data_IF_560045463201
#
_entry.id   IF_560045463201
#
_cell.length_a   1.000
_cell.length_b   1.000
_cell.length_c   1.000
_cell.angle_alpha   90.00
_cell.angle_beta   90.00
_cell.angle_gamma   90.00
#
_symmetry.space_group_name_H-M   'P 1'
#
loop_
_entity.id
_entity.type
_entity.pdbx_description
1 polymer ?
#
# COMPACT_ATOMS: atom_id res chain seq x y z
N UNK A 1 14.59 -19.03 18.78
CA UNK A 1 14.94 -19.66 17.63
C UNK A 1 16.13 -18.87 16.95
N UNK A 2 17.11 -19.67 15.94
CA UNK A 2 18.10 -19.17 15.44
C UNK A 2 17.91 -18.21 14.70
N UNK A 3 18.35 -17.28 14.31
CA UNK A 3 18.20 -15.81 13.08
C UNK A 3 18.16 -16.48 11.67
N UNK A 4 18.35 -17.75 11.71
CA UNK A 4 18.61 -18.60 10.02
C UNK A 4 16.83 -19.17 10.06
N UNK A 5 16.57 -19.51 11.23
CA UNK A 5 15.13 -20.18 11.27
C UNK A 5 14.22 -19.52 10.93
N UNK A 6 14.10 -18.00 11.40
CA UNK A 6 13.36 -16.71 11.25
C UNK A 6 13.53 -16.39 9.89
N UNK A 7 14.72 -16.22 9.10
CA UNK A 7 14.98 -16.24 7.73
C UNK A 7 14.59 -16.99 6.52
N UNK A 8 14.73 -18.20 6.67
CA UNK A 8 13.65 -19.14 6.20
C UNK A 8 12.33 -19.29 6.23
N UNK A 9 11.96 -18.83 7.38
CA UNK A 9 10.84 -18.40 7.23
C UNK A 9 10.04 -17.38 6.38
N UNK A 10 10.73 -16.35 6.42
CA UNK A 10 10.43 -15.39 5.94
C UNK A 10 10.54 -15.45 4.50
N UNK A 11 12.02 -16.27 3.88
CA UNK A 11 11.89 -16.71 2.49
C UNK A 11 10.42 -18.25 2.12
N UNK A 12 10.05 -18.41 2.78
CA UNK A 12 9.26 -19.71 2.79
C UNK A 12 7.77 -18.94 2.70
N UNK A 13 7.31 -18.02 3.11
CA UNK A 13 6.69 -17.09 3.28
C UNK A 13 5.77 -16.44 1.69
N UNK A 14 7.62 -16.05 1.82
CA UNK A 14 7.38 -14.67 0.24
C UNK A 14 7.14 -15.91 -1.04
N UNK A 15 7.36 -16.67 -0.76
CA UNK A 15 7.16 -17.75 -2.05
C UNK A 15 5.69 -18.24 -1.76
N UNK A 16 5.02 -18.61 -0.85
CA UNK A 16 3.75 -19.29 -0.73
C UNK A 16 2.82 -17.49 -0.61
N UNK A 17 3.60 -16.65 -0.48
CA UNK A 17 2.57 -15.44 -0.93
C UNK A 17 2.60 -14.82 -2.47
N UNK A 18 3.73 -15.48 -3.12
CA UNK A 18 3.37 -15.05 -4.88
C UNK A 18 2.49 -16.20 -5.53
N UNK A 19 3.02 -17.61 -4.67
CA UNK A 19 2.01 -18.60 -5.31
C UNK A 19 0.71 -18.03 -5.06
N UNK A 20 0.08 -17.86 -4.21
CA UNK A 20 -1.48 -17.98 -3.97
C UNK A 20 -1.90 -16.64 -4.24
N UNK A 21 -1.05 -15.26 -4.72
CA UNK A 21 -1.30 -14.26 -4.96
C UNK A 21 -1.47 -14.29 -6.43
N UNK A 22 -0.87 -15.18 -7.13
CA UNK A 22 -0.58 -15.61 -8.27
C UNK A 22 -2.02 -16.26 -9.13
N UNK A 23 -2.07 -17.42 -8.17
CA UNK A 23 -3.34 -18.28 -8.89
C UNK A 23 -4.87 -17.55 -8.38
N UNK A 24 -4.66 -16.59 -7.37
CA UNK A 24 -6.11 -15.80 -7.15
C UNK A 24 -5.92 -15.11 -8.21
N UNK A 25 -4.95 -14.29 -8.91
CA UNK A 25 -5.05 -13.68 -9.95
C UNK A 25 -5.57 -13.93 -11.26
N UNK A 26 -4.89 -14.96 -11.48
CA UNK A 26 -5.21 -15.53 -12.74
C UNK A 26 -6.30 -16.22 -12.59
N UNK A 27 -7.19 -16.33 -12.12
CA UNK A 27 -8.93 -16.76 -11.52
C UNK A 27 -9.76 -15.79 -11.57
N UNK A 28 -9.61 -14.48 -10.28
CA UNK A 28 -10.10 -13.05 -10.58
C UNK A 28 -10.18 -12.11 -12.15
N UNK A 29 -9.24 -12.56 -12.38
CA UNK A 29 -8.84 -11.92 -13.84
C UNK A 29 -10.10 -12.29 -14.95
N UNK A 30 -9.77 -13.07 -15.15
CA UNK A 30 -11.61 -13.90 -16.30
C UNK A 30 -13.05 -13.59 -15.36
N UNK A 31 -12.91 -13.80 -13.77
CA UNK A 31 -14.07 -13.56 -13.25
C UNK A 31 -14.60 -12.18 -13.14
N UNK A 32 -13.80 -11.71 -13.51
CA UNK A 32 -13.95 -9.60 -13.20
C UNK A 32 -14.37 -9.44 -14.90
N UNK A 33 -14.01 -10.06 -15.55
CA UNK A 33 -14.00 -9.73 -17.17
C UNK A 33 -15.72 -10.51 -17.71
N UNK A 34 -16.21 -11.17 -16.71
CA UNK A 34 -17.58 -12.23 -17.17
C UNK A 34 -18.72 -10.98 -16.51
N UNK A 35 -18.05 -9.90 -15.92
CA UNK A 35 -19.11 -8.82 -15.47
C UNK A 35 -18.52 -7.31 -15.81
N UNK A 36 -17.66 -7.29 -16.49
CA UNK A 36 -17.00 -5.72 -16.67
C UNK A 36 -16.72 -6.14 -18.45
N UNK A 37 -17.24 -5.68 -19.36
CA UNK A 37 -16.62 -5.04 -20.58
C UNK A 37 -15.27 -5.01 -20.38
N UNK A 38 -14.41 -5.36 -21.53
CA UNK A 38 -12.74 -5.25 -21.81
C UNK A 38 -12.47 -3.98 -21.59
N UNK A 39 -13.43 -3.23 -22.50
CA UNK A 39 -12.94 -1.67 -22.33
C UNK A 39 -12.92 -1.08 -21.27
N UNK A 40 -14.09 -1.52 -20.55
CA UNK A 40 -14.15 -0.78 -18.85
C UNK A 40 -12.89 -1.41 -17.89
N UNK A 41 -12.62 -2.57 -18.24
CA UNK A 41 -11.32 -3.09 -17.27
C UNK A 41 -10.30 -2.08 -17.73
N UNK A 42 -10.02 -2.29 -18.87
CA UNK A 42 -8.81 -1.30 -19.65
C UNK A 42 -8.83 -0.08 -18.76
N UNK A 43 -10.16 0.74 -18.99
CA UNK A 43 -9.78 1.65 -18.33
C UNK A 43 -9.57 1.99 -16.72
N UNK A 44 -9.42 0.77 -15.99
CA UNK A 44 -8.98 0.62 -14.57
C UNK A 44 -8.12 0.71 -14.65
N UNK A 45 -7.15 -0.11 -15.44
CA UNK A 45 -5.58 -0.55 -15.88
C UNK A 45 -4.74 0.76 -15.62
N UNK A 46 -5.38 1.72 -16.85
CA UNK A 46 -5.24 2.79 -17.52
C UNK A 46 -5.12 4.33 -15.95
N UNK A 47 -6.09 3.76 -15.12
CA UNK A 47 -6.02 4.79 -14.02
C UNK A 47 -5.36 4.29 -12.90
N UNK A 48 -4.95 2.62 -12.81
CA UNK A 48 -3.87 2.58 -11.88
C UNK A 48 -2.69 2.98 -12.11
N UNK A 49 -2.27 2.73 -13.41
CA UNK A 49 -1.09 3.00 -14.07
C UNK A 49 -0.52 4.29 -13.86
N UNK A 50 -1.74 5.31 -14.26
CA UNK A 50 -1.45 6.74 -13.53
C UNK A 50 -1.35 7.40 -12.18
N UNK A 51 -1.72 6.41 -11.41
CA UNK A 51 -2.03 6.09 -9.85
C UNK A 51 -0.49 5.85 -9.75
N UNK A 52 -0.03 4.65 -10.60
CA UNK A 52 1.78 4.22 -10.21
C UNK A 52 2.38 5.48 -10.29
N UNK A 53 2.63 6.24 -11.77
CA UNK A 53 3.47 7.09 -12.35
C UNK A 53 3.39 8.08 -10.70
N UNK A 54 2.16 8.83 -10.75
CA UNK A 54 2.09 9.54 -9.30
C UNK A 54 2.76 9.19 -8.41
N UNK A 55 2.84 8.11 -7.72
CA UNK A 55 3.44 7.17 -6.74
C UNK A 55 4.93 6.92 -6.93
N UNK A 56 5.42 7.86 -8.02
CA UNK A 56 6.91 7.42 -8.17
C UNK A 56 7.98 8.69 -6.94
N UNK A 57 6.74 9.95 -6.60
CA UNK A 57 7.16 10.80 -6.45
C UNK A 57 7.54 10.44 -4.65
N UNK A 58 7.07 9.09 -4.16
CA UNK A 58 7.73 8.84 -2.89
C UNK A 58 9.12 8.77 -3.11
N UNK A 59 10.30 9.73 -3.56
CA UNK A 59 11.39 9.73 -3.55
C UNK A 59 12.63 8.25 -2.42
N UNK A 60 12.14 7.30 -2.79
CA UNK A 60 12.54 5.79 -2.42
C UNK A 60 12.76 5.99 -0.89
N UNK A 61 12.46 6.88 0.12
CA UNK A 61 12.28 6.75 1.39
C UNK A 61 12.47 5.60 2.38
N UNK A 62 11.39 4.97 1.57
CA UNK A 62 10.77 3.20 2.24
C UNK A 62 12.43 2.62 2.21
N UNK A 63 13.22 2.62 1.34
CA UNK A 63 14.52 1.80 1.36
C UNK A 63 15.53 2.39 2.40
N UNK A 64 15.77 3.29 2.35
CA UNK A 64 16.56 4.13 3.58
C UNK A 64 16.78 3.36 4.72
N UNK A 65 14.55 4.04 5.29
CA UNK A 65 14.29 3.55 6.67
C UNK A 65 14.44 2.36 6.75
N UNK A 66 13.94 1.14 6.10
CA UNK A 66 14.15 0.10 5.84
C UNK A 66 15.47 -0.50 7.02
N UNK A 67 16.79 0.42 5.69
CA UNK A 67 18.02 -0.33 6.05
C UNK A 67 18.39 0.52 7.65
N UNK A 68 18.28 1.91 7.92
CA UNK A 68 18.03 2.43 8.90
C UNK A 68 17.67 1.71 10.29
N UNK A 69 16.45 1.55 10.58
CA UNK A 69 15.16 1.03 11.50
C UNK A 69 16.05 -0.84 11.72
N UNK A 70 16.59 -1.39 10.69
CA UNK A 70 17.34 -2.22 10.79
C UNK A 70 18.33 -2.46 11.69
N UNK A 71 19.06 -1.17 11.47
CA UNK A 71 20.20 -1.12 11.83
C UNK A 71 19.94 -0.39 13.52
N UNK A 72 18.82 0.48 13.90
CA UNK A 72 18.80 0.53 15.01
C UNK A 72 18.11 -0.60 16.18
N UNK A 73 17.39 -1.00 15.37
CA UNK A 73 16.80 -2.54 16.04
C UNK A 73 17.84 -3.30 16.31
N UNK A 74 18.85 -3.57 15.26
CA UNK A 74 19.95 -4.67 15.99
C UNK A 74 20.70 -4.37 17.05
N UNK A 75 20.88 -2.74 17.13
CA UNK A 75 22.11 -1.86 17.93
C UNK A 75 21.35 -1.65 19.58
N UNK A 76 19.63 -1.65 19.56
CA UNK A 76 18.82 -1.69 20.42
C UNK A 76 18.48 -0.17 20.96
N UNK A 77 18.69 0.51 19.86
CA UNK A 77 18.84 2.03 19.97
C UNK A 77 17.56 2.86 19.74
N UNK A 78 16.35 2.35 20.37
CA UNK A 78 15.57 2.81 20.30
C UNK A 78 14.90 4.29 20.16
N UNK A 79 15.87 5.53 20.58
CA UNK A 79 15.46 6.85 20.65
C UNK A 79 16.42 6.73 19.15
N UNK A 80 17.10 6.92 18.64
CA UNK A 80 17.62 6.80 16.83
C UNK A 80 16.29 6.30 16.21
N UNK A 81 15.92 5.10 16.73
CA UNK A 81 14.94 3.90 16.16
C UNK A 81 13.34 5.53 15.71
N UNK A 82 13.27 5.56 16.97
CA UNK A 82 11.76 6.93 17.18
C UNK A 82 12.36 7.99 16.35
N UNK A 83 13.21 8.80 16.55
CA UNK A 83 13.82 9.82 15.27
C UNK A 83 13.55 9.33 14.29
N UNK A 84 14.20 8.53 13.13
CA UNK A 84 14.04 7.83 12.38
C UNK A 84 12.44 7.42 11.88
N UNK A 85 11.56 7.17 12.90
CA UNK A 85 10.71 6.66 12.45
C UNK A 85 9.68 7.95 12.09
N UNK A 86 9.60 8.79 12.75
CA UNK A 86 9.10 10.61 12.97
C UNK A 86 9.30 11.10 11.96
N UNK A 87 10.40 11.27 11.23
CA UNK A 87 10.96 11.77 10.67
C UNK A 87 10.48 10.87 8.81
N UNK A 88 10.49 9.74 8.92
CA UNK A 88 9.93 8.86 7.90
C UNK A 88 8.56 9.32 7.74
N UNK A 89 7.85 9.15 8.93
CA UNK A 89 6.39 9.42 8.56
C UNK A 89 6.15 10.90 8.22
N UNK A 90 6.71 11.72 8.60
CA UNK A 90 6.56 13.24 8.11
C UNK A 90 7.32 13.09 6.90
N UNK A 91 8.28 12.67 6.22
CA UNK A 91 8.01 12.60 4.73
C UNK A 91 7.39 11.85 4.00
N UNK A 92 6.91 10.78 3.88
CA UNK A 92 5.32 10.04 3.69
C UNK A 92 4.38 10.74 3.87
N UNK A 93 4.35 11.34 5.11
CA UNK A 93 3.06 12.31 4.87
C UNK A 93 2.90 13.24 3.75
N UNK A 94 3.87 14.26 3.64
CA UNK A 94 4.35 15.24 2.83
C UNK A 94 4.26 14.80 1.41
N UNK A 95 5.12 13.57 1.10
CA UNK A 95 4.75 12.41 -0.51
C UNK A 95 3.42 12.23 -0.62
N UNK A 96 2.27 11.72 0.47
CA UNK A 96 1.11 11.49 0.10
C UNK A 96 0.15 12.49 0.21
N UNK A 97 0.62 14.01 0.77
CA UNK A 97 -0.11 15.06 0.39
C UNK A 97 0.10 15.39 -1.00
N UNK A 98 1.74 15.56 -1.72
CA UNK A 98 1.61 15.52 -3.30
C UNK A 98 1.18 15.04 -3.98
N UNK A 99 0.91 13.53 -3.75
CA UNK A 99 0.53 12.34 -4.14
C UNK A 99 -0.83 13.05 -4.69
N UNK A 100 -2.07 13.18 -3.22
CA UNK A 100 -2.71 13.81 -3.41
C UNK A 100 -3.40 15.02 -4.06
N UNK A 101 -2.86 15.98 -4.05
CA UNK A 101 -2.95 17.49 -4.82
C UNK A 101 -2.72 17.15 -6.36
N UNK A 102 -1.72 16.32 -6.89
CA UNK A 102 -1.07 16.33 -7.98
C UNK A 102 -2.59 15.15 -9.14
N UNK A 103 -3.25 14.31 -7.66
CA UNK A 103 -4.11 13.39 -8.51
C UNK A 103 -5.58 14.19 -8.52
N UNK A 104 -5.83 14.91 -7.78
CA UNK A 104 -6.81 15.96 -7.42
C UNK A 104 -7.09 16.78 -8.57
N UNK A 105 -5.76 17.14 -8.72
CA UNK A 105 -5.92 18.39 -10.28
C UNK A 105 -5.79 17.21 -11.39
N UNK A 106 -5.08 16.20 -12.09
CA UNK A 106 -5.07 15.25 -12.85
C UNK A 106 -6.78 15.09 -12.94
N UNK A 107 -7.55 14.95 -11.62
CA UNK A 107 -9.01 14.70 -11.65
C UNK A 107 -9.78 15.31 -12.90
N UNK A 108 -9.64 16.95 -12.61
CA UNK A 108 -10.21 17.71 -13.48
C UNK A 108 -9.59 17.53 -14.58
N UNK A 109 -8.74 16.82 -15.03
CA UNK A 109 -8.26 16.19 -16.92
C UNK A 109 -8.63 15.45 -17.10
N UNK A 110 -9.41 14.18 -16.18
CA UNK A 110 -9.40 13.02 -16.63
C UNK A 110 -10.02 12.92 -17.96
N UNK A 111 -11.10 13.80 -18.29
CA UNK A 111 -11.55 13.61 -19.56
C UNK A 111 -10.80 13.75 -20.78
N UNK A 112 -9.71 14.59 -20.69
CA UNK A 112 -8.65 15.31 -21.37
C UNK A 112 -7.62 13.64 -21.98
N UNK A 113 -7.12 13.01 -20.74
CA UNK A 113 -6.17 11.99 -20.34
C UNK A 113 -6.88 10.05 -20.96
N UNK A 114 -7.92 10.22 -20.63
CA UNK A 114 -8.51 9.24 -20.88
C UNK A 114 -10.13 9.10 -21.76
N UNK A 115 -9.95 8.32 -22.80
CA UNK A 115 -11.26 8.62 -23.74
C UNK A 115 -12.53 7.83 -23.03
N UNK A 116 -13.18 8.53 -22.29
CA UNK A 116 -14.36 7.69 -21.72
C UNK A 116 -15.53 7.51 -22.56
N UNK A 117 -15.44 7.30 -23.59
CA UNK A 117 -17.05 6.96 -24.42
C UNK A 117 -17.07 5.82 -24.09
N UNK A 118 -18.21 5.34 -23.84
CA UNK A 118 -18.96 4.58 -23.46
C UNK A 118 -19.14 4.23 -21.77
N UNK A 119 -18.73 4.83 -20.68
CA UNK A 119 -17.99 4.86 -19.74
C UNK A 119 -18.88 5.99 -19.07
N UNK A 120 -19.61 5.67 -18.06
CA UNK A 120 -19.84 6.59 -17.01
C UNK A 120 -18.81 7.70 -16.23
N UNK A 121 -19.23 9.02 -16.67
CA UNK A 121 -17.84 10.05 -16.16
C UNK A 121 -17.95 9.77 -14.74
N UNK A 122 -19.31 9.39 -14.10
CA UNK A 122 -19.11 9.52 -12.84
C UNK A 122 -18.04 8.06 -12.05
N UNK A 123 -18.33 7.25 -12.83
CA UNK A 123 -17.75 5.68 -12.59
C UNK A 123 -16.05 5.68 -13.03
N UNK A 124 -15.63 6.73 -13.68
CA UNK A 124 -14.57 6.91 -13.53
C UNK A 124 -13.64 7.99 -12.80
N UNK A 125 -14.36 8.75 -12.60
CA UNK A 125 -13.80 10.14 -11.65
C UNK A 125 -14.09 8.85 -9.93
N UNK A 126 -15.12 8.34 -9.75
CA UNK A 126 -15.14 7.50 -8.43
C UNK A 126 -13.83 6.28 -8.59
N UNK A 127 -13.97 6.18 -9.16
CA UNK A 127 -12.71 4.98 -9.38
C UNK A 127 -11.53 5.45 -9.31
N UNK A 128 -11.13 6.62 -9.94
CA UNK A 128 -9.89 7.80 -9.75
C UNK A 128 -9.47 8.09 -8.52
N UNK A 129 -10.24 8.51 -7.67
CA UNK A 129 -10.58 9.10 -6.52
C UNK A 129 -10.41 7.36 -5.43
N UNK A 130 -11.13 6.88 -5.39
CA UNK A 130 -10.83 5.65 -4.54
C UNK A 130 -9.56 5.34 -4.86
N UNK A 131 -9.06 4.69 -5.98
CA UNK A 131 -7.64 4.89 -6.29
C UNK A 131 -6.62 5.65 -5.49
N UNK A 132 -6.75 6.67 -5.77
CA UNK A 132 -6.18 7.99 -5.32
C UNK A 132 -5.96 8.30 -3.93
N UNK A 133 -7.22 7.50 -2.76
CA UNK A 133 -6.86 7.72 -1.43
C UNK A 133 -6.20 5.99 -0.95
N UNK A 134 -6.64 5.11 -1.60
CA UNK A 134 -5.72 3.93 -1.38
C UNK A 134 -4.47 4.24 -1.73
N UNK A 135 -3.93 4.97 -2.77
CA UNK A 135 -2.33 5.00 -2.90
C UNK A 135 -1.92 5.97 -1.27
N UNK A 136 -2.79 7.15 -0.72
CA UNK A 136 -2.05 7.90 0.33
C UNK A 136 -2.01 7.26 1.40
N UNK A 137 -2.87 6.34 1.47
CA UNK A 137 -3.29 5.11 2.97
C UNK A 137 -1.44 4.09 2.44
N UNK A 138 -1.85 3.49 1.32
CA UNK A 138 -0.29 2.55 1.10
C UNK A 138 1.09 3.26 1.53
N UNK A 139 0.76 4.50 1.41
CA UNK A 139 1.87 5.66 1.80
C UNK A 139 2.39 5.30 3.39
N UNK A 140 1.22 6.20 3.63
CA UNK A 140 1.12 5.75 5.52
C UNK A 140 1.44 4.74 6.01
N UNK A 141 1.32 3.97 5.17
CA UNK A 141 1.35 2.20 6.30
C UNK A 141 2.83 2.04 5.59
N UNK A 142 3.67 2.26 4.78
CA UNK A 142 4.94 2.00 4.11
C UNK A 142 6.34 1.97 5.36
N UNK A 143 6.30 2.99 6.59
CA UNK A 143 7.08 3.24 7.55
C UNK A 143 6.84 2.09 8.49
N UNK A 144 5.47 1.41 8.82
CA UNK A 144 4.98 0.40 9.58
C UNK A 144 5.15 -0.97 8.95
N UNK A 145 4.97 -0.93 8.26
CA UNK A 145 5.62 -2.46 7.77
C UNK A 145 7.20 -2.39 7.36
N UNK A 146 7.66 -1.69 7.36
CA UNK A 146 9.18 -1.27 7.04
C UNK A 146 9.95 -1.94 8.70
N UNK A 147 9.11 -1.07 9.59
CA UNK A 147 9.49 -1.79 11.57
C UNK A 147 9.15 -2.97 11.27
N UNK A 148 8.22 -3.58 11.10
CA UNK A 148 8.36 -5.21 11.03
C UNK A 148 8.64 -5.91 10.46
N UNK A 149 9.38 -5.78 8.83
CA UNK A 149 10.31 -6.34 8.35
C UNK A 149 11.99 -6.03 9.03
N UNK A 150 12.22 -4.74 9.73
CA UNK A 150 13.55 -4.61 10.00
C UNK A 150 13.63 -5.83 11.32
N UNK A 151 12.22 -5.87 12.16
CA UNK A 151 12.09 -6.66 13.21
C UNK A 151 12.54 -8.14 13.19
N UNK A 152 12.72 -8.57 11.65
CA UNK A 152 13.09 -9.53 11.32
C UNK A 152 11.60 -10.23 11.58
N UNK A 153 10.81 -9.48 11.07
CA UNK A 153 8.84 -10.01 11.07
C UNK A 153 8.75 -10.22 10.04
N UNK A 154 9.03 -10.79 9.02
CA UNK A 154 9.11 -10.68 7.61
C UNK A 154 7.92 -11.91 6.67
N UNK A 155 7.92 -12.69 7.83
CA UNK A 155 6.76 -13.67 7.50
C UNK A 155 5.32 -13.07 8.08
N UNK A 156 5.05 -12.20 8.70
CA UNK A 156 3.65 -11.78 9.24
C UNK A 156 3.88 -10.35 8.13
N UNK A 157 4.71 -9.87 7.91
CA UNK A 157 4.40 -8.67 7.01
C UNK A 157 3.68 -9.01 5.28
N UNK A 158 4.54 -10.34 5.13
CA UNK A 158 3.90 -11.37 3.56
C UNK A 158 2.58 -12.17 4.10
N UNK A 159 2.36 -12.52 5.45
CA UNK A 159 0.67 -12.82 5.81
C UNK A 159 -0.14 -11.78 5.54
N UNK A 160 0.57 -10.27 5.90
CA UNK A 160 -0.36 -9.19 5.86
C UNK A 160 -1.15 -8.76 4.51
N UNK A 161 0.49 -8.71 3.80
CA UNK A 161 -0.38 -8.59 2.17
C UNK A 161 -0.72 -9.81 1.89
N UNK A 162 -0.57 -10.77 2.24
CA UNK A 162 -1.56 -12.31 1.51
C UNK A 162 -3.15 -11.78 2.17
N UNK A 163 -3.13 -11.34 3.39
CA UNK A 163 -4.64 -10.68 3.71
C UNK A 163 -4.84 -9.78 3.16
N UNK A 164 -4.20 -8.53 2.74
CA UNK A 164 -4.83 -7.98 1.68
C UNK A 164 -5.32 -8.18 0.43
N UNK A 165 -4.77 -9.21 0.09
CA UNK A 165 -4.94 -9.67 -1.48
C UNK A 165 -6.41 -10.23 -1.31
N UNK A 166 -6.03 -11.17 -0.56
CA UNK A 166 -7.89 -12.07 -0.27
C UNK A 166 -8.88 -10.98 0.06
N UNK A 167 -8.69 -10.16 0.75
CA UNK A 167 -9.94 -9.19 1.58
C UNK A 167 -10.01 -8.72 -0.11
N UNK A 168 -8.97 -7.90 -0.16
CA UNK A 168 -9.85 -7.21 -1.88
C UNK A 168 -9.68 -8.03 -2.61
N UNK A 169 -9.78 -9.33 -2.96
CA UNK A 169 -10.62 -10.64 -4.24
C UNK A 169 -11.79 -10.99 -3.54
N UNK A 170 -11.92 -10.91 -2.13
CA UNK A 170 -13.50 -11.27 -2.11
C UNK A 170 -14.32 -9.83 -1.82
N UNK A 171 -13.85 -8.54 -1.88
CA UNK A 171 -14.78 -7.43 -2.00
C UNK A 171 -14.80 -7.57 -3.06
N UNK A 172 -14.04 -7.40 -4.35
CA UNK A 172 -14.17 -7.30 -5.67
C UNK A 172 -15.58 -8.03 -6.03
N UNK A 173 -15.15 -9.44 -5.31
CA UNK A 173 -16.64 -10.48 -5.84
C UNK A 173 -18.07 -10.20 -6.10
N UNK A 174 -17.53 -9.67 -4.09
CA UNK A 174 -19.24 -8.91 -3.68
C UNK A 174 -19.47 -7.69 -4.73
N UNK A 175 -19.05 -7.04 -4.50
CA UNK A 175 -19.18 -5.65 -5.71
C UNK A 175 -19.38 -6.13 -6.78
N UNK A 176 -18.93 -6.36 -7.85
CA UNK A 176 -19.62 -7.24 -8.72
C UNK A 176 -20.75 -7.70 -8.91
N UNK A 177 -21.09 -8.60 -8.09
CA UNK A 177 -22.23 -9.35 -8.08
C UNK A 177 -23.38 -8.17 -7.64
N UNK A 178 -23.20 -6.96 -7.10
CA UNK A 178 -23.70 -6.05 -6.64
C UNK A 178 -24.14 -5.15 -7.58
N UNK A 179 -23.51 -5.31 -8.92
CA UNK A 179 -23.26 -4.42 -9.97
C UNK A 179 -22.55 -3.40 -9.88
N UNK A 180 -21.96 -3.20 -9.34
CA UNK A 180 -21.05 -2.06 -9.22
C UNK A 180 -19.49 -1.80 -10.41
N UNK A 181 -19.35 -1.56 -11.25
CA UNK A 181 -19.05 -1.98 -12.48
C UNK A 181 -17.44 -1.25 -12.08
N UNK A 182 -16.43 -0.71 -12.71
CA UNK A 182 -14.83 -0.51 -12.59
C UNK A 182 -15.00 0.15 -11.20
N UNK A 183 -15.97 0.81 -10.45
CA UNK A 183 -15.92 1.27 -8.98
C UNK A 183 -15.33 -0.27 -7.80
N UNK A 184 -15.69 -1.23 -8.13
CA UNK A 184 -15.77 -2.35 -7.21
C UNK A 184 -14.38 -2.63 -7.04
N UNK A 185 -13.34 -2.85 -8.62
CA UNK A 185 -12.11 -2.63 -8.22
C UNK A 185 -11.22 -1.90 -7.25
N UNK A 186 -11.46 -0.57 -7.41
CA UNK A 186 -11.10 0.56 -6.79
C UNK A 186 -11.46 0.58 -4.96
N UNK A 187 -12.57 0.33 -5.22
CA UNK A 187 -14.02 0.39 -3.60
C UNK A 187 -12.92 -0.96 -2.86
N UNK A 188 -13.09 -2.11 -3.52
CA UNK A 188 -12.53 -3.51 -2.79
C UNK A 188 -10.91 -3.33 -2.21
N UNK A 189 -10.05 -2.81 -2.80
CA UNK A 189 -8.39 -2.61 -2.65
C UNK A 189 -8.72 -1.54 -1.75
N UNK A 190 -9.47 -0.01 -1.74
CA UNK A 190 -9.43 0.85 -0.30
C UNK A 190 -9.84 -0.12 1.08
N UNK A 191 -10.79 -0.60 1.08
CA UNK A 191 -11.27 -1.23 2.33
C UNK A 191 -10.16 -2.66 2.31
N UNK A 192 -9.68 -3.03 1.75
CA UNK A 192 -8.43 -4.34 1.88
C UNK A 192 -7.27 -3.38 2.50
N UNK A 193 -7.13 -2.51 1.84
CA UNK A 193 -5.92 -1.16 2.27
C UNK A 193 -5.97 -1.21 3.70
N UNK A 194 -7.19 -0.16 4.28
CA UNK A 194 -7.82 0.39 5.02
C UNK A 194 -7.78 -0.94 6.17
N UNK A 195 -8.18 -1.93 6.44
CA UNK A 195 -8.24 -2.88 7.26
C UNK A 195 -7.06 -3.75 7.47
N UNK A 196 -5.97 -3.44 6.12
CA UNK A 196 -4.71 -3.90 6.82
C UNK A 196 -3.93 -3.41 7.38
N UNK A 197 -3.81 -1.73 7.44
CA UNK A 197 -3.19 -0.86 7.60
C UNK A 197 -3.49 -0.49 9.17
N UNK A 198 -4.56 -0.76 9.80
CA UNK A 198 -5.32 -0.91 10.68
C UNK A 198 -4.27 -2.37 11.68
N UNK A 199 -4.82 -3.49 11.14
CA UNK A 199 -4.36 -4.69 11.54
C UNK A 199 -2.71 -4.52 11.67
N UNK A 200 -1.86 -3.72 10.60
CA UNK A 200 -0.12 -3.78 10.89
C UNK A 200 0.00 -2.67 12.19
N UNK A 201 -0.54 -1.63 12.05
CA UNK A 201 -0.65 -0.50 13.28
C UNK A 201 -0.64 -1.15 14.48
N UNK A 202 -1.60 -2.14 14.43
CA UNK A 202 -1.90 -2.71 15.84
C UNK A 202 -0.87 -3.46 16.07
N UNK A 203 0.14 -4.55 15.21
CA UNK A 203 1.26 -5.66 15.26
C UNK A 203 1.98 -4.47 16.05
N UNK A 204 2.62 -3.25 15.56
CA UNK A 204 3.80 -2.59 15.37
C UNK A 204 3.51 -1.87 16.60
N UNK A 205 2.49 -1.49 17.44
CA UNK A 205 2.11 -1.37 18.97
C UNK A 205 2.62 -2.56 19.88
N UNK A 206 2.13 -3.60 19.51
CA UNK A 206 2.35 -5.00 19.96
C UNK A 206 4.46 -5.52 20.28
N UNK A 207 5.41 -4.82 19.52
CA UNK A 207 6.40 -4.86 19.63
C UNK A 207 7.15 -4.71 20.91
N UNK A 208 8.07 -4.98 21.46
CA UNK A 208 8.68 -5.07 22.85
C UNK A 208 9.16 -3.66 22.99
N UNK A 209 9.30 -2.90 21.93
CA UNK A 209 9.97 -1.40 22.22
C UNK A 209 8.77 -1.03 22.01
N UNK A 210 8.46 0.25 22.85
CA UNK A 210 7.26 1.27 22.77
C UNK A 210 7.69 2.61 21.60
N UNK A 211 7.21 2.54 20.10
CA UNK A 211 7.18 3.43 19.40
C UNK A 211 6.29 4.50 19.45
N UNK A 212 6.53 6.07 19.33
CA UNK A 212 5.31 6.89 19.01
C UNK A 212 5.10 6.81 17.80
N UNK A 213 4.09 6.44 17.30
CA UNK A 213 3.89 6.22 15.93
C UNK A 213 2.93 7.53 15.18
N UNK A 214 2.99 8.42 16.14
CA UNK A 214 2.79 9.58 15.59
C UNK A 214 4.09 10.79 15.71
N UNK A 215 4.12 11.52 14.10
CA UNK A 215 5.50 12.02 14.24
C UNK A 215 5.62 13.03 15.21
N UNK A 216 6.95 12.84 15.95
CA UNK A 216 6.91 13.37 17.21
C UNK A 216 8.11 14.56 16.94
N UNK A 217 8.53 14.78 15.39
CA UNK A 217 9.39 16.09 15.08
C UNK A 217 9.87 15.28 14.10
N UNK A 218 10.49 16.52 13.19
CA UNK A 218 11.14 16.56 11.89
C UNK A 218 12.63 16.86 12.63
N UNK A 219 13.44 15.62 12.22
CA UNK A 219 14.93 15.30 12.66
C UNK A 219 15.60 16.20 11.23
N UNK A 220 16.15 17.47 11.34
CA UNK A 220 17.16 17.60 9.93
C UNK A 220 18.09 16.87 9.64
N UNK A 221 18.83 15.86 10.72
CA UNK A 221 20.22 15.70 10.71
C UNK A 221 19.96 14.59 9.94
N UNK A 222 18.74 13.96 10.82
CA UNK A 222 18.17 12.27 10.36
C UNK A 222 17.82 12.49 8.70
N UNK A 223 17.05 13.52 8.40
CA UNK A 223 16.09 13.86 6.86
C UNK A 223 17.30 13.88 5.65
N UNK A 224 18.87 14.33 6.30
CA UNK A 224 20.42 14.21 5.20
C UNK A 224 20.74 13.16 4.85
N UNK A 225 20.32 12.00 6.09
CA UNK A 225 20.67 10.62 5.66
C UNK A 225 20.08 10.14 5.58
N UNK A 226 18.41 9.99 4.96
CA UNK A 226 17.88 9.55 4.37
C UNK A 226 17.45 10.15 3.35
#
# INVERSE_FOLDING_TARGET
>A
MSGVKKFLRGVVTSYIYIIITSIVALWLTPYTLSFIDKSHYGYYVLLADIITWVNLLQFGVSGVFNSKAAMCIGKKDYVSLQKYTSTAQIMQGTSSVLVLVIGLILTLFIDKIVDTTGISKFDVVTTFLLALITSVVTIFKQPLSAILVANKQIHIDNILQLGLFIVQALFTVLFLNLGYSIVSLAASHLIAVIIITFITYIRVKRLPFKLNLFPGGFDKDVFVEM
#
